data_IF_563998224463
#
_entry.id   IF_563998224463
#
_cell.length_a   1.000
_cell.length_b   1.000
_cell.length_c   1.000
_cell.angle_alpha   90.00
_cell.angle_beta   90.00
_cell.angle_gamma   90.00
#
_symmetry.space_group_name_H-M   'P 1'
#
loop_
_entity.id
_entity.type
_entity.pdbx_description
1 polymer ?
#
# COMPACT_ATOMS: atom_id res chain seq x y z
N UNK A 1 3.60 -2.80 18.82
CA UNK A 1 2.42 -2.17 18.75
C UNK A 1 2.76 -1.63 17.33
N UNK A 2 4.13 -0.78 16.60
CA UNK A 2 4.71 -0.50 15.44
C UNK A 2 4.12 -1.35 14.29
N UNK A 3 4.39 -2.67 14.44
CA UNK A 3 4.69 -3.80 13.20
C UNK A 3 2.75 -3.93 12.97
N UNK A 4 2.00 -3.64 14.21
CA UNK A 4 0.30 -3.94 13.74
C UNK A 4 0.11 -2.69 13.30
N UNK A 5 0.62 -1.45 13.22
CA UNK A 5 -0.03 -0.27 12.01
C UNK A 5 0.29 -0.06 11.03
N UNK A 6 1.64 -1.01 11.37
CA UNK A 6 2.58 -0.50 10.04
C UNK A 6 1.89 -1.62 8.91
N UNK A 7 1.41 -3.15 10.03
CA UNK A 7 0.50 -4.24 8.88
C UNK A 7 -0.73 -3.32 8.44
N UNK A 8 -1.49 -2.97 9.02
CA UNK A 8 -3.14 -1.92 8.64
C UNK A 8 -2.60 -1.22 7.99
N UNK A 9 -1.63 -0.21 7.47
CA UNK A 9 -1.32 0.68 6.74
C UNK A 9 -0.81 -0.11 5.23
N UNK A 10 -0.13 -1.08 5.11
CA UNK A 10 0.12 -1.46 4.22
C UNK A 10 -1.12 -2.46 3.35
N UNK A 11 -2.29 -3.06 4.48
CA UNK A 11 -3.39 -3.72 3.51
C UNK A 11 -3.89 -2.48 3.25
N UNK A 12 -4.39 -1.59 4.05
CA UNK A 12 -4.95 -0.77 3.26
C UNK A 12 -4.44 0.05 1.62
N UNK A 13 -3.22 0.29 1.99
CA UNK A 13 -2.80 0.35 0.72
C UNK A 13 -3.06 -0.32 -0.94
N UNK A 14 -2.80 -2.01 -0.40
CA UNK A 14 -3.19 -2.84 -1.02
C UNK A 14 -4.73 -3.44 -1.56
N UNK A 15 -5.58 -2.57 -0.21
CA UNK A 15 -6.92 -2.91 -1.01
C UNK A 15 -7.61 -1.74 -1.71
N UNK A 16 -6.93 -0.04 -1.35
CA UNK A 16 -7.46 0.68 -2.26
C UNK A 16 -6.54 0.57 -3.67
N UNK A 17 -5.70 0.26 -3.91
CA UNK A 17 -4.78 0.52 -5.52
C UNK A 17 -5.21 -0.86 -6.05
N UNK A 18 -5.47 -2.16 -5.21
CA UNK A 18 -6.09 -3.36 -6.29
C UNK A 18 -7.24 -3.79 -6.31
N UNK A 19 -8.36 -3.10 -5.17
CA UNK A 19 -9.37 -3.64 -5.22
C UNK A 19 -10.50 -2.36 -5.44
N UNK A 20 -10.03 -1.25 -5.10
CA UNK A 20 -10.81 0.19 -4.48
C UNK A 20 -10.56 0.89 -6.30
N UNK A 21 -9.53 0.35 -6.81
CA UNK A 21 -9.15 1.59 -7.92
C UNK A 21 -10.36 0.80 -8.83
N UNK A 22 -10.96 1.97 -10.08
CA UNK A 22 -11.35 1.23 -11.25
C UNK A 22 -11.16 2.64 -12.24
N UNK A 23 -10.75 2.08 -13.16
CA UNK A 23 -10.21 3.12 -14.37
C UNK A 23 -11.42 3.90 -15.00
N UNK A 24 -11.61 5.19 -14.90
CA UNK A 24 -12.72 6.07 -15.37
C UNK A 24 -12.96 5.36 -17.27
N UNK A 25 -13.87 5.39 -17.78
CA UNK A 25 -13.93 4.83 -19.04
C UNK A 25 -13.71 5.58 -19.67
N UNK A 26 -12.76 6.63 -19.86
CA UNK A 26 -12.20 7.27 -20.63
C UNK A 26 -10.28 7.65 -20.61
N UNK A 27 -10.04 6.62 -19.76
CA UNK A 27 -8.39 6.39 -18.76
C UNK A 27 -7.72 5.48 -20.03
N UNK A 28 -6.54 6.53 -20.48
CA UNK A 28 -6.35 5.54 -21.69
C UNK A 28 -5.12 4.79 -20.90
N UNK A 29 -4.85 3.85 -21.11
CA UNK A 29 -3.76 2.82 -20.54
C UNK A 29 -2.36 2.86 -20.56
N UNK A 30 -1.78 3.63 -19.53
CA UNK A 30 -0.32 4.09 -19.28
C UNK A 30 0.30 2.67 -18.95
N UNK A 31 0.50 1.86 -19.58
CA UNK A 31 2.12 0.96 -18.83
C UNK A 31 2.94 1.39 -17.77
N UNK A 32 3.23 2.16 -17.37
CA UNK A 32 4.16 2.36 -16.58
C UNK A 32 3.04 2.67 -15.43
N UNK A 33 1.98 3.00 -15.17
CA UNK A 33 1.18 3.14 -14.03
C UNK A 33 0.45 2.32 -13.59
N UNK A 34 0.64 1.32 -14.27
CA UNK A 34 0.00 -0.10 -14.35
C UNK A 34 1.24 -0.69 -13.34
N UNK A 35 2.72 -0.77 -13.61
CA UNK A 35 3.24 -1.26 -13.33
C UNK A 35 3.78 -0.85 -11.56
N UNK A 36 3.56 0.59 -12.02
CA UNK A 36 4.09 1.26 -10.39
C UNK A 36 2.97 0.75 -9.40
N UNK A 37 1.51 1.13 -10.08
CA UNK A 37 0.38 0.08 -8.75
C UNK A 37 0.87 -1.43 -8.75
N UNK A 38 1.16 -1.89 -9.83
CA UNK A 38 1.31 -3.35 -9.65
C UNK A 38 2.88 -3.55 -8.27
N UNK A 39 4.07 -3.08 -8.69
CA UNK A 39 4.84 -2.78 -7.41
C UNK A 39 4.52 -1.97 -6.52
N UNK A 40 3.79 -1.19 -6.04
CA UNK A 40 3.44 -0.81 -4.49
C UNK A 40 2.76 -1.83 -3.92
N UNK A 41 1.65 -2.51 -4.93
CA UNK A 41 0.75 -3.39 -4.38
C UNK A 41 1.82 -4.60 -3.78
N UNK A 42 2.71 -5.32 -4.59
CA UNK A 42 3.55 -6.17 -4.33
C UNK A 42 4.39 -6.14 -2.71
N UNK A 43 5.25 -5.02 -2.71
CA UNK A 43 6.02 -4.34 -2.03
C UNK A 43 5.21 -4.61 -0.60
N UNK A 44 3.93 -3.97 -0.70
CA UNK A 44 3.33 -3.45 0.63
C UNK A 44 2.38 -4.92 1.14
N UNK A 45 1.86 -5.60 0.08
CA UNK A 45 1.53 -7.18 0.26
C UNK A 45 2.69 -8.02 0.80
N UNK A 46 3.87 -8.19 0.24
CA UNK A 46 4.82 -8.69 1.17
C UNK A 46 4.85 -8.09 2.23
N UNK A 47 4.72 -7.03 2.75
CA UNK A 47 5.50 -6.14 3.88
C UNK A 47 4.16 -6.48 5.09
N UNK A 48 3.20 -6.35 4.41
CA UNK A 48 2.25 -6.95 5.32
C UNK A 48 2.18 -8.33 6.38
N UNK A 49 2.44 -9.74 4.86
CA UNK A 49 2.55 -10.58 5.45
C UNK A 49 3.80 -11.06 6.14
N UNK A 50 4.90 -10.61 5.97
CA UNK A 50 5.93 -10.90 6.47
C UNK A 50 6.18 -10.11 7.78
N UNK A 51 5.37 -8.89 8.14
CA UNK A 51 4.60 -8.61 9.43
C UNK A 51 3.92 -9.59 10.46
N UNK A 52 2.71 -10.38 9.41
CA UNK A 52 1.74 -10.99 10.20
C UNK A 52 1.72 -12.08 10.70
N UNK A 53 2.85 -12.71 9.27
CA UNK A 53 3.25 -13.88 9.53
C UNK A 53 3.93 -14.37 11.23
N UNK A 54 4.89 -14.07 11.24
CA UNK A 54 5.66 -14.22 12.73
C UNK A 54 4.92 -13.93 13.89
N UNK A 55 3.58 -12.91 13.74
CA UNK A 55 2.60 -12.82 15.08
C UNK A 55 2.11 -13.97 15.21
N UNK A 56 1.15 -14.21 14.16
CA UNK A 56 0.37 -15.63 13.66
C UNK A 56 0.81 -16.84 14.52
N UNK A 57 2.08 -17.24 13.77
CA UNK A 57 2.91 -18.59 13.26
C UNK A 57 3.16 -18.21 14.93
N UNK A 58 3.98 -17.33 15.24
CA UNK A 58 5.10 -17.56 16.28
C UNK A 58 4.38 -16.52 17.73
N UNK A 59 3.65 -15.88 17.69
CA UNK A 59 3.42 -15.04 18.68
C UNK A 59 4.85 -14.14 19.19
N UNK A 60 5.44 -14.05 17.84
CA UNK A 60 6.19 -13.02 18.48
C UNK A 60 6.13 -11.40 17.16
N UNK A 61 6.47 -10.36 18.15
CA UNK A 61 6.14 -9.21 17.55
C UNK A 61 7.05 -8.58 16.97
N UNK A 62 7.52 -8.38 15.90
CA UNK A 62 8.39 -8.00 15.13
C UNK A 62 8.89 -6.32 15.76
N UNK A 63 10.16 -6.36 15.74
CA UNK A 63 10.93 -4.79 15.95
C UNK A 63 10.67 -4.02 14.82
N UNK A 64 9.23 -3.48 14.74
CA UNK A 64 8.90 -2.64 13.40
C UNK A 64 9.56 -1.12 14.03
N UNK A 65 10.21 -0.58 12.47
CA UNK A 65 10.55 0.80 13.07
C UNK A 65 9.55 1.81 13.19
N UNK A 66 9.31 3.13 13.88
CA UNK A 66 8.37 3.91 14.16
C UNK A 66 8.47 4.86 12.49
N UNK A 67 9.58 4.95 12.33
CA UNK A 67 9.76 5.72 11.27
C UNK A 67 9.04 5.06 10.29
N UNK A 68 9.31 3.78 9.71
CA UNK A 68 8.53 3.50 8.55
C UNK A 68 6.65 3.37 8.72
N UNK A 69 6.77 2.63 10.01
CA UNK A 69 5.26 3.40 9.94
C UNK A 69 4.68 5.02 9.81
N UNK A 70 5.38 5.80 10.28
CA UNK A 70 4.75 7.21 9.54
C UNK A 70 4.85 7.08 7.97
N UNK A 71 5.96 6.64 7.33
CA UNK A 71 6.11 6.83 5.87
C UNK A 71 4.83 6.07 5.28
N UNK A 72 4.81 4.72 5.97
CA UNK A 72 3.50 4.00 5.36
C UNK A 72 2.25 4.89 5.79
N UNK A 73 1.81 5.23 6.82
CA UNK A 73 0.99 6.05 7.02
C UNK A 73 0.66 7.45 5.98
N UNK A 74 1.78 7.94 5.56
CA UNK A 74 1.52 9.05 4.59
C UNK A 74 1.43 8.53 3.22
N UNK A 75 1.66 7.17 3.08
CA UNK A 75 1.40 6.76 1.93
C UNK A 75 0.19 6.28 2.02
N UNK A 76 -0.74 5.66 2.80
CA UNK A 76 -1.96 5.22 2.74
C UNK A 76 -2.65 6.55 2.95
N UNK A 77 -2.07 7.59 3.30
CA UNK A 77 -2.70 8.98 3.24
C UNK A 77 -3.01 9.52 1.35
N UNK A 78 -1.49 9.45 0.75
CA UNK A 78 -1.73 9.75 -0.16
C UNK A 78 -2.64 8.89 -1.52
N UNK A 79 -2.41 7.60 -1.17
CA UNK A 79 -3.24 6.99 -1.81
C UNK A 79 -4.70 6.77 -1.77
N UNK A 80 -5.10 6.96 -0.12
CA UNK A 80 -6.77 7.64 -0.16
C UNK A 80 -6.96 8.90 -0.86
N UNK A 81 -6.44 9.51 -1.18
CA UNK A 81 -6.38 11.08 -1.45
C UNK A 81 -6.30 10.79 -2.88
N UNK A 82 -5.82 10.18 -3.41
CA UNK A 82 -5.67 9.75 -4.83
C UNK A 82 -6.79 8.88 -5.19
N UNK A 83 -7.90 8.02 -4.46
CA UNK A 83 -8.18 7.06 -4.57
C UNK A 83 -7.92 6.16 -4.97
N UNK A 84 -7.05 5.48 -4.99
CA UNK A 84 -5.90 4.46 -5.50
C UNK A 84 -5.58 5.06 -6.55
N UNK A 85 -6.18 5.83 -7.55
CA UNK A 85 -5.63 6.45 -8.78
C UNK A 85 -3.89 7.04 -8.91
N UNK A 86 -2.95 5.77 -9.04
CA UNK A 86 -1.66 6.07 -8.87
C UNK A 86 -1.47 7.39 -9.96
N UNK A 87 -1.81 7.45 -11.00
CA UNK A 87 -1.42 8.59 -12.20
C UNK A 87 -1.30 9.48 -11.30
N UNK A 88 -2.76 9.99 -10.57
CA UNK A 88 -3.16 10.98 -10.06
C UNK A 88 -2.23 11.44 -9.07
N UNK A 89 -1.46 10.02 -8.08
CA UNK A 89 -0.36 10.44 -7.44
C UNK A 89 1.12 10.80 -7.70
N UNK A 90 1.05 10.57 -9.15
CA UNK A 90 1.97 11.07 -10.31
C UNK A 90 2.32 11.93 -10.39
N UNK A 91 0.72 12.84 -10.60
CA UNK A 91 0.37 14.37 -11.33
C UNK A 91 0.96 13.92 -13.32
N UNK A 92 0.72 12.71 -13.24
CA UNK A 92 0.91 12.55 -14.91
C UNK A 92 -0.43 12.60 -15.37
N UNK A 93 -0.76 13.56 -15.65
CA UNK A 93 -2.27 13.87 -16.81
C UNK A 93 -1.62 13.84 -18.04
#
# INVERSE_FOLDING_TARGET
MAAIFQAVFCAAIFFMIGLRYRPLPDTRYKFAMSLMAWAACSITGMQCISLLAPIVLHGVYPNASWFNSAFYFLAVVLVWRARGNVARIMKVD
#
